data_IF_929772205713
#
_entry.id   IF_929772205713
#
_cell.length_a   1.000
_cell.length_b   1.000
_cell.length_c   1.000
_cell.angle_alpha   90.00
_cell.angle_beta   90.00
_cell.angle_gamma   90.00
#
_symmetry.space_group_name_H-M   'P 1'
#
loop_
_entity.id
_entity.type
_entity.pdbx_description
1 polymer ?
#
# COMPACT_ATOMS: atom_id res chain seq x y z
N UNK A 1 12.08 7.32 -2.09
CA UNK A 1 11.35 7.98 -1.93
C UNK A 1 10.10 7.03 -2.32
N UNK A 2 9.19 7.81 -2.32
CA UNK A 2 7.52 6.84 -2.97
C UNK A 2 7.54 6.71 -4.53
N UNK A 3 7.25 5.49 -5.25
CA UNK A 3 7.27 5.77 -6.44
C UNK A 3 5.98 5.71 -7.30
N UNK A 4 5.85 6.88 -8.25
CA UNK A 4 4.67 6.75 -8.40
C UNK A 4 4.28 5.89 -9.57
N UNK A 5 4.59 5.00 -9.83
CA UNK A 5 4.19 3.68 -10.88
C UNK A 5 3.21 2.44 -9.76
N UNK A 6 3.72 2.94 -8.39
CA UNK A 6 3.26 1.93 -7.47
C UNK A 6 1.74 2.86 -6.40
N UNK A 7 1.73 3.55 -7.20
CA UNK A 7 0.19 4.45 -7.32
C UNK A 7 -0.63 3.91 -8.27
N UNK A 8 -1.49 3.45 -8.36
CA UNK A 8 -2.53 2.81 -9.24
C UNK A 8 -4.59 3.28 -9.04
N UNK A 9 -5.12 3.63 -9.70
CA UNK A 9 -6.74 4.04 -9.86
C UNK A 9 -6.84 2.41 -10.33
N UNK A 10 -7.99 1.94 -9.43
CA UNK A 10 -8.80 0.78 -9.27
C UNK A 10 -10.28 0.85 -9.47
N UNK A 11 -11.19 0.53 -10.65
CA UNK A 11 -12.51 0.83 -10.42
C UNK A 11 -12.95 0.36 -9.07
N UNK A 12 -14.24 0.95 -8.14
CA UNK A 12 -15.00 0.63 -6.89
C UNK A 12 -15.55 -0.74 -7.27
N UNK A 13 -16.28 -1.01 -8.42
CA UNK A 13 -16.91 -2.34 -8.60
C UNK A 13 -15.34 -3.75 -7.89
N UNK A 14 -14.35 -3.18 -8.48
CA UNK A 14 -13.21 -4.35 -8.21
C UNK A 14 -13.14 -4.39 -6.68
N UNK A 15 -13.31 -3.63 -6.11
CA UNK A 15 -12.93 -3.61 -4.42
C UNK A 15 -14.19 -4.60 -3.73
N UNK A 16 -13.61 -4.98 -2.58
CA UNK A 16 -15.08 -5.96 -1.44
C UNK A 16 -16.20 -4.92 -1.08
N UNK A 17 -17.51 -5.97 -1.95
CA UNK A 17 -18.94 -5.12 -1.77
C UNK A 17 -19.43 -4.68 0.07
N UNK A 18 -18.49 -5.61 0.80
CA UNK A 18 -18.65 -5.82 2.00
C UNK A 18 -18.45 -4.37 2.92
N UNK A 19 -17.44 -3.53 2.68
CA UNK A 19 -17.26 -2.43 3.08
C UNK A 19 -16.93 -1.03 2.10
N UNK A 20 -17.70 -0.37 2.42
CA UNK A 20 -17.35 0.95 1.80
C UNK A 20 -16.08 1.24 2.08
N UNK A 21 -14.93 1.94 0.73
CA UNK A 21 -13.77 2.42 0.37
C UNK A 21 -13.69 3.36 1.35
N UNK A 22 -12.61 3.59 2.41
CA UNK A 22 -12.49 5.10 2.78
C UNK A 22 -10.75 5.42 2.81
N UNK A 23 -10.70 6.33 2.14
CA UNK A 23 -9.25 7.31 1.89
C UNK A 23 -8.36 7.12 3.62
N UNK A 24 -7.73 6.54 3.33
CA UNK A 24 -6.52 5.83 4.24
C UNK A 24 -6.97 4.23 4.84
N UNK A 25 -7.52 3.85 4.68
CA UNK A 25 -8.08 2.26 4.78
C UNK A 25 -6.50 1.40 3.90
N UNK A 26 -6.10 0.26 3.91
CA UNK A 26 -5.75 -0.21 3.87
C UNK A 26 -6.14 -1.89 3.46
N UNK A 27 -6.08 -2.61 2.19
CA UNK A 27 -6.54 -3.58 1.89
C UNK A 27 -5.12 -4.43 1.62
N UNK A 28 -5.48 -5.30 1.57
CA UNK A 28 -4.27 -6.83 1.38
C UNK A 28 -4.96 -7.55 -0.05
N UNK A 29 -3.87 -6.88 -1.29
CA UNK A 29 -3.54 -7.32 -2.49
C UNK A 29 -2.85 -8.71 -2.41
N UNK A 30 -3.42 -9.65 -3.09
CA UNK A 30 -2.50 -10.73 -4.25
C UNK A 30 -1.88 -10.35 -5.12
N UNK A 31 -0.97 -10.55 -4.96
CA UNK A 31 0.53 -10.55 -6.23
C UNK A 31 0.42 -11.60 -6.97
N UNK A 32 0.44 -11.44 -8.11
CA UNK A 32 0.72 -12.53 -9.25
C UNK A 32 1.59 -13.86 -8.60
N UNK A 33 2.60 -13.47 -7.55
CA UNK A 33 3.70 -14.44 -6.90
C UNK A 33 2.65 -14.49 -5.57
N UNK A 34 1.77 -14.62 -5.57
CA UNK A 34 1.20 -15.34 -4.28
C UNK A 34 1.31 -14.26 -2.97
N UNK A 35 1.96 -13.53 -2.71
CA UNK A 35 1.82 -12.59 -1.76
C UNK A 35 1.20 -11.95 -1.82
N UNK A 36 0.99 -11.39 -0.29
CA UNK A 36 -0.10 -10.59 0.14
C UNK A 36 0.62 -8.91 0.51
N UNK A 37 0.42 -8.12 -0.03
CA UNK A 37 0.80 -6.88 -0.41
C UNK A 37 0.17 -5.96 0.04
N UNK A 38 0.28 -5.07 1.08
CA UNK A 38 -0.87 -3.76 1.70
C UNK A 38 -0.60 -2.66 0.67
N UNK A 39 -2.14 -2.35 0.26
CA UNK A 39 -2.09 -0.92 -0.44
C UNK A 39 -3.16 -0.22 -0.09
N UNK A 40 -2.45 0.92 -0.05
CA UNK A 40 -3.21 1.79 0.95
C UNK A 40 -4.81 2.69 -0.06
N UNK A 41 -5.55 3.22 0.28
CA UNK A 41 -6.24 4.50 0.21
C UNK A 41 -6.18 5.38 0.15
N UNK A 42 -5.53 6.53 -1.05
CA UNK A 42 -5.31 7.39 -1.15
C UNK A 42 -6.09 8.92 -1.46
N UNK A 43 -7.29 8.13 -2.38
CA UNK A 43 -8.01 9.32 -3.01
C UNK A 43 -9.50 8.25 -3.59
N UNK A 44 -10.73 8.99 -3.50
CA UNK A 44 -11.59 8.30 -3.57
C UNK A 44 -12.19 8.96 -4.76
N UNK A 45 -12.82 9.13 -5.76
CA UNK A 45 -13.12 9.30 -6.90
C UNK A 45 -14.98 9.02 -6.88
N UNK A 46 -15.49 9.29 -8.18
CA UNK A 46 -16.92 8.85 -8.55
C UNK A 46 -17.11 7.07 -8.41
N UNK A 47 -16.22 7.10 -9.56
CA UNK A 47 -16.38 5.38 -10.11
C UNK A 47 -14.52 4.72 -9.74
N UNK A 48 -14.10 5.69 -9.19
CA UNK A 48 -12.19 4.65 -9.07
C UNK A 48 -11.77 5.00 -7.64
N UNK A 49 -11.26 4.70 -7.41
CA UNK A 49 -10.24 4.77 -6.27
C UNK A 49 -8.93 4.48 -6.50
N UNK A 50 -7.82 5.40 -5.95
CA UNK A 50 -6.48 5.62 -5.99
C UNK A 50 -6.08 4.57 -4.69
N UNK A 51 -4.98 3.46 -5.09
CA UNK A 51 -4.44 2.62 -4.34
C UNK A 51 -2.89 3.19 -4.29
N UNK A 52 -2.00 3.49 -3.49
CA UNK A 52 -0.85 3.38 -3.21
C UNK A 52 -0.57 2.09 -2.91
N UNK A 53 0.45 1.39 -3.34
CA UNK A 53 1.62 0.43 -2.83
C UNK A 53 3.09 0.25 -2.96
N UNK A 54 3.13 1.92 -1.89
CA UNK A 54 4.42 2.25 -1.57
C UNK A 54 4.53 1.25 -0.32
N UNK A 55 5.49 0.80 0.11
CA UNK A 55 6.01 0.58 1.58
C UNK A 55 5.65 1.71 2.44
N UNK A 56 4.94 1.14 3.77
CA UNK A 56 4.93 2.58 4.70
C UNK A 56 5.80 3.75 4.68
N UNK A 57 7.07 3.11 4.47
CA UNK A 57 8.22 4.10 4.99
C UNK A 57 8.92 4.74 3.77
N UNK A 58 8.53 4.14 2.73
CA UNK A 58 8.81 4.98 1.28
C UNK A 58 8.86 6.68 1.27
N UNK A 59 9.66 6.81 1.35
CA UNK A 59 10.13 8.31 1.54
C UNK A 59 10.38 8.79 2.54
N UNK A 60 10.16 8.26 4.00
CA UNK A 60 10.60 8.41 5.19
C UNK A 60 12.20 8.39 5.44
N UNK A 61 12.53 9.69 6.61
CA UNK A 61 14.02 9.06 6.77
C UNK A 61 14.32 8.69 8.11
N UNK A 62 14.54 7.41 7.79
CA UNK A 62 15.01 6.42 8.93
C UNK A 62 15.91 6.84 9.69
N UNK A 63 16.10 6.75 10.92
CA UNK A 63 17.36 6.84 12.02
C UNK A 63 17.17 5.83 12.67
N UNK A 64 18.16 4.42 12.38
CA UNK A 64 18.28 3.12 13.04
C UNK A 64 19.40 3.23 13.92
N UNK A 65 19.37 2.68 15.11
CA UNK A 65 20.36 2.70 16.01
C UNK A 65 20.40 1.30 16.17
N UNK A 66 21.69 0.53 15.61
CA UNK A 66 21.83 -0.94 15.54
C UNK A 66 22.82 -1.66 16.74
N UNK A 67 22.07 -2.36 17.03
CA UNK A 67 23.50 -3.10 17.98
C UNK A 67 23.93 -4.59 17.20
N UNK A 68 24.95 -4.83 17.40
CA UNK A 68 25.41 -6.29 16.78
C UNK A 68 25.63 -6.95 17.66
N UNK A 69 24.48 -8.40 17.81
CA UNK A 69 24.49 -9.09 18.79
C UNK A 69 25.04 -10.76 18.53
N UNK A 70 25.76 -10.93 17.36
CA UNK A 70 26.58 -11.93 16.95
C UNK A 70 27.18 -11.98 15.47
N UNK A 71 28.43 -12.54 14.75
CA UNK A 71 28.56 -12.79 13.85
C UNK A 71 29.17 -14.29 13.88
N UNK A 72 28.81 -14.71 12.53
CA UNK A 72 29.54 -15.83 12.17
C UNK A 72 30.57 -15.86 11.38
#
# INVERSE_FOLDING_TARGET
>A
DPNPELTKKVPKDKLPKEQEPQVGMVLMMVSPDGKQIPARITAIDETDVTIDLNHPLAGKVLKFNLKIVDYE
#
